data_IF_117678564145
#
_entry.id   IF_117678564145
#
_cell.length_a   1.000
_cell.length_b   1.000
_cell.length_c   1.000
_cell.angle_alpha   90.00
_cell.angle_beta   90.00
_cell.angle_gamma   90.00
#
_symmetry.space_group_name_H-M   'P 1'
#
loop_
_entity.id
_entity.type
_entity.pdbx_description
1 polymer ?
#
# COMPACT_ATOMS: atom_id res chain seq x y z
N UNK A 1 -33.69 -33.10 53.16
CA UNK A 1 -33.52 -32.84 51.50
C UNK A 1 -33.24 -31.55 50.91
N UNK A 2 -31.79 -30.86 50.87
CA UNK A 2 -31.13 -29.76 50.63
C UNK A 2 -30.57 -29.85 49.03
N UNK A 3 -31.62 -28.92 48.13
CA UNK A 3 -31.52 -28.60 46.75
C UNK A 3 -30.19 -27.53 46.76
N UNK A 4 -28.91 -27.60 46.43
CA UNK A 4 -28.26 -26.60 45.85
C UNK A 4 -28.68 -26.35 44.76
N UNK A 5 -28.19 -24.85 44.49
CA UNK A 5 -28.81 -24.02 43.38
C UNK A 5 -27.63 -23.61 42.65
N UNK A 6 -26.98 -24.37 41.56
CA UNK A 6 -25.63 -23.86 41.16
C UNK A 6 -26.00 -22.98 39.87
N UNK A 7 -25.96 -22.05 40.64
CA UNK A 7 -25.87 -20.11 39.43
C UNK A 7 -24.73 -20.41 38.89
N UNK A 8 -24.57 -20.61 37.27
CA UNK A 8 -23.83 -20.61 36.33
C UNK A 8 -23.67 -19.23 35.66
N UNK A 9 -22.91 -18.77 36.55
CA UNK A 9 -22.29 -16.93 36.08
C UNK A 9 -21.95 -16.82 34.24
N UNK A 10 -22.86 -16.44 33.90
CA UNK A 10 -21.67 -16.20 32.29
C UNK A 10 -20.73 -15.02 32.42
N UNK A 11 -19.96 -15.46 32.73
CA UNK A 11 -19.14 -14.02 32.24
C UNK A 11 -18.67 -13.86 30.47
N UNK A 12 -19.62 -12.48 30.16
CA UNK A 12 -19.39 -11.62 29.28
C UNK A 12 -17.99 -11.45 29.53
N UNK A 13 -16.75 -11.87 28.83
CA UNK A 13 -15.83 -11.28 28.31
C UNK A 13 -15.99 -10.42 27.14
N UNK A 14 -15.50 -9.28 27.09
CA UNK A 14 -15.20 -8.16 26.35
C UNK A 14 -14.67 -8.89 25.68
N UNK A 15 -15.32 -8.74 23.87
CA UNK A 15 -14.40 -8.87 22.72
C UNK A 15 -12.99 -8.00 23.11
N UNK A 16 -12.18 -7.84 22.99
CA UNK A 16 -11.35 -6.65 22.40
C UNK A 16 -10.78 -6.98 20.98
N UNK A 17 -11.48 -5.86 20.56
CA UNK A 17 -11.68 -5.66 19.52
C UNK A 17 -10.09 -5.19 19.34
N UNK A 18 -8.69 -6.21 18.77
CA UNK A 18 -7.71 -6.11 17.88
C UNK A 18 -7.65 -4.58 17.11
N UNK A 19 -7.20 -3.80 17.55
CA UNK A 19 -7.20 -2.20 16.62
C UNK A 19 -6.03 -2.73 15.55
N UNK A 20 -6.60 -3.08 14.27
CA UNK A 20 -5.85 -2.57 13.60
C UNK A 20 -4.48 -2.33 13.68
N UNK A 21 -3.47 -2.32 14.16
CA UNK A 21 -2.33 -1.07 13.94
C UNK A 21 -1.56 -0.93 12.61
N UNK A 22 -2.22 -0.14 11.56
CA UNK A 22 -1.84 0.15 10.68
C UNK A 22 -0.35 0.02 10.32
N UNK A 23 0.16 -0.21 9.32
CA UNK A 23 1.73 -0.28 9.47
C UNK A 23 2.26 1.27 9.45
N UNK A 24 3.84 0.93 10.18
CA UNK A 24 4.00 2.39 10.30
C UNK A 24 4.19 2.93 9.27
N UNK A 25 3.35 4.78 9.09
CA UNK A 25 3.55 5.37 8.30
C UNK A 25 5.00 5.81 7.97
N UNK A 26 5.16 5.83 6.92
CA UNK A 26 6.67 6.52 6.17
C UNK A 26 6.30 7.92 6.27
N UNK A 27 5.33 8.70 6.84
CA UNK A 27 4.89 10.03 7.50
C UNK A 27 5.72 10.64 8.05
N UNK A 28 7.29 9.80 8.88
CA UNK A 28 7.60 10.36 9.70
C UNK A 28 9.27 11.01 8.92
N UNK A 29 9.30 10.62 7.46
CA UNK A 29 10.49 10.50 6.68
C UNK A 29 10.23 12.80 6.50
N UNK A 30 8.71 12.80 6.14
CA UNK A 30 9.06 14.52 6.38
C UNK A 30 8.68 14.74 7.29
N UNK A 31 8.94 15.90 8.41
CA UNK A 31 8.99 16.63 9.44
C UNK A 31 8.05 17.62 9.68
N UNK A 32 7.15 17.66 10.68
CA UNK A 32 5.18 17.52 10.64
C UNK A 32 4.95 18.88 10.34
N UNK A 33 6.00 20.03 10.88
CA UNK A 33 6.27 20.97 10.06
C UNK A 33 6.12 21.58 9.17
N UNK A 34 6.43 20.65 8.00
CA UNK A 34 7.12 21.26 6.62
C UNK A 34 6.15 20.26 5.82
N UNK A 35 5.46 19.23 6.24
CA UNK A 35 4.72 18.52 5.88
C UNK A 35 3.50 19.53 5.50
N UNK A 36 3.61 19.01 3.46
CA UNK A 36 2.27 19.28 3.21
C UNK A 36 1.30 17.62 2.61
N UNK A 37 0.35 18.07 3.19
CA UNK A 37 -0.70 16.70 2.53
C UNK A 37 -1.72 17.05 1.23
N UNK A 38 -1.57 16.23 0.67
CA UNK A 38 -2.73 17.10 -0.72
C UNK A 38 -3.24 15.39 -1.30
N UNK A 39 -4.50 15.38 -0.92
CA UNK A 39 -5.43 14.23 -1.42
C UNK A 39 -5.93 14.75 -3.08
N UNK A 40 -5.64 13.78 -3.86
CA UNK A 40 -5.98 14.29 -4.86
C UNK A 40 -7.33 13.23 -5.46
N UNK A 41 -7.77 13.40 -7.18
CA UNK A 41 -8.81 12.11 -7.17
C UNK A 41 -9.74 11.89 -6.48
N UNK A 42 -10.84 12.07 -6.16
CA UNK A 42 -12.10 11.52 -5.34
C UNK A 42 -11.58 11.24 -3.67
N UNK A 43 -10.23 11.66 -3.61
CA UNK A 43 -9.65 11.63 -2.01
C UNK A 43 -9.05 10.18 -1.88
N UNK A 44 -8.49 9.53 -3.44
CA UNK A 44 -8.04 8.20 -3.69
C UNK A 44 -6.48 8.04 -3.06
N UNK A 45 -5.74 9.32 -3.53
CA UNK A 45 -4.54 9.32 -3.26
C UNK A 45 -3.78 10.43 -2.39
N UNK A 46 -3.04 10.39 -1.81
CA UNK A 46 -2.55 11.20 -0.59
C UNK A 46 -1.19 11.53 -0.93
N UNK A 47 -0.68 12.51 -1.07
CA UNK A 47 0.59 13.07 -1.27
C UNK A 47 1.22 13.84 -0.17
N UNK A 48 2.22 13.36 0.63
CA UNK A 48 2.87 13.69 1.43
C UNK A 48 4.03 14.35 1.04
N UNK A 49 4.66 15.79 1.69
CA UNK A 49 5.98 16.49 0.77
C UNK A 49 6.16 16.91 1.53
N UNK A 50 7.66 17.56 1.77
CA UNK A 50 8.15 18.47 1.82
C UNK A 50 8.00 20.25 1.02
N UNK A 51 7.19 21.08 2.13
CA UNK A 51 6.11 22.27 1.23
C UNK A 51 7.09 23.46 0.76
N UNK A 52 9.18 23.40 1.03
CA UNK A 52 9.89 23.47 0.57
C UNK A 52 10.03 23.26 -1.19
N UNK A 53 9.57 22.04 -1.29
CA UNK A 53 9.64 21.40 -2.60
C UNK A 53 8.39 21.50 -3.69
N UNK A 54 7.53 21.75 -3.01
CA UNK A 54 6.05 21.56 -3.65
C UNK A 54 5.60 22.98 -4.11
N UNK A 55 5.13 23.05 -4.89
CA UNK A 55 4.44 23.89 -5.70
C UNK A 55 3.17 24.35 -6.55
N UNK A 56 2.44 25.33 -6.19
CA UNK A 56 1.31 25.48 -7.77
C UNK A 56 1.57 25.42 -8.96
N UNK A 57 0.94 24.39 -9.85
CA UNK A 57 1.42 24.77 -10.99
C UNK A 57 1.22 26.20 -11.79
N UNK A 58 2.13 27.27 -12.84
CA UNK A 58 1.68 28.23 -13.57
C UNK A 58 1.26 27.20 -14.53
N UNK A 59 -0.13 27.15 -14.74
CA UNK A 59 -0.38 26.23 -15.50
C UNK A 59 -1.32 27.63 -16.49
N UNK A 60 -1.33 27.98 -17.44
CA UNK A 60 -2.20 28.88 -17.80
C UNK A 60 -3.57 28.90 -17.82
N UNK A 61 -3.99 29.59 -17.19
CA UNK A 61 -6.05 29.21 -16.84
C UNK A 61 -6.89 29.14 -18.30
N UNK A 62 -5.79 29.24 -19.19
CA UNK A 62 -6.84 29.23 -20.49
C UNK A 62 -6.49 27.75 -21.09
N UNK A 63 -5.82 26.57 -20.56
CA UNK A 63 -5.78 25.47 -20.96
C UNK A 63 -6.25 24.35 -20.40
N UNK A 64 -7.35 24.34 -19.94
CA UNK A 64 -8.06 22.83 -19.16
C UNK A 64 -7.47 21.64 -19.58
N UNK A 65 -6.81 21.22 -20.71
CA UNK A 65 -6.43 20.45 -20.92
C UNK A 65 -5.11 19.99 -20.23
N UNK A 66 -4.73 20.98 -19.88
CA UNK A 66 -3.41 20.23 -18.71
C UNK A 66 -3.63 20.01 -17.41
N UNK A 67 -5.18 20.07 -16.77
CA UNK A 67 -5.67 19.89 -16.06
C UNK A 67 -6.15 18.99 -15.63
N UNK A 68 -6.19 17.98 -16.32
CA UNK A 68 -7.20 16.42 -17.02
C UNK A 68 -6.63 15.75 -18.58
N UNK A 69 -5.95 15.11 -18.39
CA UNK A 69 -5.92 14.09 -18.99
C UNK A 69 -6.51 12.72 -19.38
N UNK A 70 -7.03 12.47 -20.55
CA UNK A 70 -7.39 10.88 -20.63
C UNK A 70 -6.38 10.28 -21.06
N UNK A 71 -6.36 8.84 -20.77
CA UNK A 71 -5.14 7.76 -20.61
C UNK A 71 -5.78 7.43 -22.07
N UNK A 72 -5.07 6.23 -22.40
CA UNK A 72 -5.80 5.43 -23.69
C UNK A 72 -7.08 4.76 -23.18
N UNK A 73 -6.87 4.19 -21.88
CA UNK A 73 -8.40 3.37 -21.30
C UNK A 73 -9.55 4.92 -20.56
N UNK A 74 -9.65 5.66 -21.04
CA UNK A 74 -10.30 7.02 -20.57
C UNK A 74 -10.19 7.22 -19.03
N UNK A 75 -9.47 6.96 -18.21
CA UNK A 75 -8.96 7.30 -16.79
C UNK A 75 -8.39 9.01 -16.98
N UNK A 76 -8.92 9.36 -16.23
CA UNK A 76 -8.89 10.52 -15.87
C UNK A 76 -7.52 10.96 -14.84
N UNK A 77 -6.42 11.52 -15.70
CA UNK A 77 -5.52 11.93 -14.88
C UNK A 77 -5.12 13.57 -14.34
N UNK A 78 -5.48 13.60 -13.11
CA UNK A 78 -5.28 14.86 -12.71
C UNK A 78 -4.27 15.45 -12.23
N UNK A 79 -3.88 17.13 -12.59
CA UNK A 79 -2.58 17.54 -12.08
C UNK A 79 -2.72 17.82 -10.78
N UNK A 80 -1.85 17.32 -10.10
CA UNK A 80 -1.51 17.55 -8.65
C UNK A 80 -0.74 18.24 -7.89
N UNK A 81 0.56 18.43 -8.37
CA UNK A 81 1.26 19.72 -8.10
C UNK A 81 2.88 19.63 -8.70
N UNK A 82 3.48 20.08 -8.94
CA UNK A 82 4.81 20.42 -9.20
C UNK A 82 5.41 20.11 -8.16
N UNK A 83 6.39 19.07 -8.07
CA UNK A 83 7.45 18.73 -7.28
C UNK A 83 8.94 18.69 -7.30
N UNK A 84 9.59 18.58 -6.29
CA UNK A 84 11.30 18.48 -6.35
C UNK A 84 11.15 16.91 -6.09
N UNK A 85 11.82 15.92 -6.55
CA UNK A 85 12.73 14.71 -5.55
C UNK A 85 13.77 15.02 -4.86
N UNK A 86 14.33 16.10 -4.69
CA UNK A 86 15.60 16.63 -4.80
C UNK A 86 15.89 17.80 -4.00
N UNK A 87 16.42 17.85 -2.92
CA UNK A 87 16.97 19.08 -2.33
C UNK A 87 18.20 19.99 -3.06
N UNK A 88 18.80 18.98 -3.90
CA UNK A 88 20.15 18.72 -4.43
C UNK A 88 19.89 19.08 -5.95
N UNK A 89 18.66 18.88 -6.41
CA UNK A 89 18.52 18.74 -7.76
C UNK A 89 17.52 19.90 -7.98
N UNK A 90 17.97 20.91 -9.52
CA UNK A 90 17.09 22.01 -9.40
C UNK A 90 15.58 21.37 -10.08
N UNK A 91 15.71 20.24 -10.87
CA UNK A 91 14.54 19.80 -11.96
C UNK A 91 13.21 19.86 -11.37
N UNK A 92 12.26 20.48 -11.58
CA UNK A 92 10.65 20.04 -11.27
C UNK A 92 9.96 19.17 -12.40
N UNK A 93 9.22 18.41 -11.30
CA UNK A 93 8.59 17.03 -12.12
C UNK A 93 6.94 17.77 -11.60
N UNK A 94 6.35 17.37 -13.12
CA UNK A 94 4.73 17.64 -13.04
C UNK A 94 4.42 16.48 -12.51
N UNK A 95 3.21 16.17 -11.66
CA UNK A 95 2.93 15.03 -10.82
C UNK A 95 1.38 15.43 -11.39
N UNK A 96 0.82 14.05 -11.84
CA UNK A 96 -0.69 13.86 -12.33
C UNK A 96 -0.75 12.35 -11.41
N UNK A 97 -2.23 12.34 -11.21
CA UNK A 97 -2.75 11.25 -10.51
C UNK A 97 -3.92 10.37 -11.23
N UNK A 98 -4.03 9.52 -11.05
CA UNK A 98 -5.62 8.89 -11.05
C UNK A 98 -5.72 8.25 -9.90
N UNK A 99 -6.92 7.54 -10.19
CA UNK A 99 -8.01 6.18 -9.53
C UNK A 99 -7.54 5.13 -9.77
N UNK A 100 -7.17 4.99 -11.25
CA UNK A 100 -7.18 3.79 -11.59
C UNK A 100 -8.74 3.58 -12.02
N UNK A 101 -8.52 2.25 -13.08
CA UNK A 101 -9.59 1.69 -13.74
C UNK A 101 -10.73 1.34 -12.60
N UNK A 102 -9.89 0.36 -11.90
CA UNK A 102 -10.16 -0.40 -10.73
C UNK A 102 -10.30 0.14 -9.16
N UNK A 103 -10.12 1.17 -9.14
CA UNK A 103 -9.38 1.59 -8.13
C UNK A 103 -7.90 1.28 -7.52
N UNK A 104 -7.27 1.25 -8.21
CA UNK A 104 -6.30 1.08 -8.84
C UNK A 104 -5.04 2.45 -8.71
N UNK A 105 -5.04 3.34 -7.94
CA UNK A 105 -4.36 4.73 -8.25
C UNK A 105 -2.92 4.67 -8.31
N UNK A 106 -2.41 5.54 -9.57
CA UNK A 106 -1.25 5.98 -9.94
C UNK A 106 -1.20 6.78 -10.11
N UNK A 107 0.42 7.09 -9.74
CA UNK A 107 0.89 8.79 -10.42
C UNK A 107 2.33 9.10 -11.44
N UNK A 108 1.55 9.41 -12.25
CA UNK A 108 2.73 9.91 -13.23
C UNK A 108 3.99 11.02 -12.86
N UNK A 109 5.37 10.90 -12.89
CA UNK A 109 6.07 11.76 -12.83
C UNK A 109 6.96 12.29 -14.22
N UNK A 110 6.34 13.41 -14.16
CA UNK A 110 7.39 13.91 -15.89
C UNK A 110 8.38 15.03 -15.45
N UNK A 111 8.90 15.33 -16.60
CA UNK A 111 9.49 16.78 -16.22
C UNK A 111 9.18 17.51 -17.18
N UNK A 112 7.72 17.56 -17.57
CA UNK A 112 7.57 18.23 -18.51
C UNK A 112 5.92 18.42 -18.29
N UNK A 113 5.21 19.65 -18.58
CA UNK A 113 4.30 20.09 -18.61
C UNK A 113 3.17 19.82 -19.57
N UNK A 114 3.68 19.17 -20.82
CA UNK A 114 3.11 18.43 -21.97
C UNK A 114 2.89 16.91 -21.40
N UNK A 115 1.52 16.77 -21.23
CA UNK A 115 0.67 15.51 -20.66
C UNK A 115 1.11 14.29 -21.79
N UNK A 116 1.86 14.66 -22.92
CA UNK A 116 1.80 13.30 -23.74
C UNK A 116 3.76 13.16 -23.90
N UNK A 117 4.30 13.68 -23.14
CA UNK A 117 5.51 13.25 -22.22
C UNK A 117 5.48 12.51 -21.35
N UNK A 118 6.63 11.22 -21.66
CA UNK A 118 6.63 10.24 -20.76
C UNK A 118 7.07 10.15 -19.28
N UNK A 119 6.20 10.11 -18.44
CA UNK A 119 7.00 10.01 -17.61
C UNK A 119 6.80 8.95 -16.19
N UNK A 120 7.91 8.53 -15.28
CA UNK A 120 7.67 7.54 -14.11
C UNK A 120 6.62 7.64 -13.88
N UNK A 121 5.70 6.40 -13.86
CA UNK A 121 4.37 5.65 -13.67
C UNK A 121 4.55 4.83 -12.30
N UNK A 122 4.05 5.26 -11.30
CA UNK A 122 4.24 4.67 -9.75
C UNK A 122 3.11 4.13 -9.49
N UNK A 123 2.17 3.21 -9.29
CA UNK A 123 0.99 2.65 -8.80
C UNK A 123 1.13 3.09 -7.23
N UNK A 124 -0.02 3.43 -6.46
CA UNK A 124 -0.20 3.11 -4.94
C UNK A 124 -1.08 4.34 -4.87
N UNK A 125 -1.61 4.45 -3.00
CA UNK A 125 -2.99 4.85 -2.73
C UNK A 125 -2.16 6.50 -2.00
N UNK A 126 -0.79 6.15 -1.85
CA UNK A 126 -0.11 7.45 -0.87
C UNK A 126 1.53 7.26 -1.26
N UNK A 127 1.67 8.50 -1.11
CA UNK A 127 3.32 8.94 -2.05
C UNK A 127 3.89 9.91 -1.21
N UNK A 128 5.15 9.35 -0.53
CA UNK A 128 5.92 10.08 0.72
C UNK A 128 7.44 10.68 -0.52
N UNK A 129 7.45 12.11 -0.41
CA UNK A 129 8.59 12.87 -1.15
C UNK A 129 9.17 13.59 -0.08
N UNK A 130 10.63 12.86 0.58
CA UNK A 130 11.30 13.80 1.48
C UNK A 130 11.72 15.16 0.88
N UNK A 131 12.60 14.55 -0.21
CA UNK A 131 13.33 15.23 -0.64
C UNK A 131 14.67 14.76 -0.87
N UNK A 132 15.17 13.61 -0.29
CA UNK A 132 16.48 12.88 -0.49
C UNK A 132 16.26 12.10 -1.82
N UNK A 133 15.45 12.50 -3.28
CA UNK A 133 16.01 11.79 -4.43
C UNK A 133 14.51 10.61 -4.80
N UNK A 134 14.32 10.07 -3.79
CA UNK A 134 13.29 9.10 -3.76
C UNK A 134 11.61 9.22 -3.72
N UNK A 135 10.97 8.41 -3.95
CA UNK A 135 9.89 9.03 -3.80
C UNK A 135 9.36 7.34 -2.99
N UNK A 136 8.72 7.29 -1.94
CA UNK A 136 8.05 5.92 -0.97
C UNK A 136 6.75 6.12 -1.73
N UNK A 137 6.42 5.12 -2.14
CA UNK A 137 4.68 5.02 -2.62
C UNK A 137 4.22 3.66 -1.23
N UNK A 138 3.12 3.37 -1.20
CA UNK A 138 2.40 2.29 -0.58
C UNK A 138 0.79 2.11 -1.26
N UNK A 139 0.42 1.35 -1.04
CA UNK A 139 -0.99 1.11 -1.46
C UNK A 139 -1.41 -0.45 -2.50
N UNK A 140 -2.52 -0.59 -2.02
CA UNK A 140 -3.19 -1.97 -2.81
C UNK A 140 -2.97 -1.78 -4.19
N UNK A 141 -2.79 -2.68 -5.51
CA UNK A 141 -2.84 -2.79 -6.80
C UNK A 141 -3.33 -4.34 -6.87
N UNK A 142 -4.65 -5.00 -7.44
CA UNK A 142 -4.94 -6.23 -7.26
C UNK A 142 -5.11 -6.86 -5.82
N UNK A 143 -4.90 -6.46 -4.52
CA UNK A 143 -4.79 -6.84 -3.46
C UNK A 143 -4.99 -6.00 -2.47
N UNK A 144 -5.01 -6.40 -1.29
CA UNK A 144 -6.06 -5.68 -0.10
C UNK A 144 -4.73 -5.24 0.78
N UNK A 145 -3.67 -5.24 0.68
CA UNK A 145 -2.41 -5.08 1.16
C UNK A 145 -2.04 -3.67 0.71
N UNK A 146 -1.42 -2.60 1.87
CA UNK A 146 -0.48 -1.77 1.85
C UNK A 146 0.87 -1.90 1.10
N UNK A 147 1.50 -2.42 -0.56
CA UNK A 147 2.06 -2.90 -0.98
C UNK A 147 3.52 -1.60 -0.68
N UNK A 148 4.62 -1.57 -0.45
CA UNK A 148 5.55 -0.72 0.18
C UNK A 148 6.77 -0.61 -1.17
N UNK A 149 7.09 0.00 -1.83
CA UNK A 149 7.75 0.62 -2.67
C UNK A 149 8.57 1.72 -2.48
N UNK A 150 9.79 1.94 -3.17
CA UNK A 150 10.75 3.06 -3.18
C UNK A 150 11.36 3.01 -4.68
N UNK A 151 10.92 4.22 -5.31
CA UNK A 151 12.00 4.41 -6.41
C UNK A 151 12.73 5.75 -5.91
N UNK A 152 13.77 6.16 -6.57
CA UNK A 152 14.72 6.47 -6.45
C UNK A 152 15.31 7.35 -7.85
N UNK A 153 15.93 8.60 -7.86
CA UNK A 153 16.34 8.86 -8.93
C UNK A 153 17.77 8.41 -9.21
N UNK A 154 17.95 7.86 -10.50
CA UNK A 154 19.28 7.45 -11.23
C UNK A 154 19.25 7.57 -12.67
N UNK A 155 20.27 8.32 -12.93
CA UNK A 155 20.78 8.53 -14.10
C UNK A 155 19.48 10.05 -14.41
N UNK A 156 19.28 10.41 -14.05
CA UNK A 156 17.83 11.58 -14.18
C UNK A 156 16.91 11.11 -14.20
N UNK A 157 16.42 9.47 -14.07
CA UNK A 157 14.99 9.11 -14.44
C UNK A 157 14.81 8.50 -12.94
N UNK A 158 13.68 8.17 -12.33
CA UNK A 158 12.93 7.51 -11.22
C UNK A 158 13.22 6.08 -11.68
N UNK A 159 13.49 5.17 -10.74
CA UNK A 159 13.61 3.91 -10.94
C UNK A 159 13.60 3.01 -9.47
N UNK A 160 12.93 1.70 -9.60
CA UNK A 160 12.26 1.19 -8.10
C UNK A 160 13.80 0.94 -8.01
N UNK A 161 13.62 0.68 -6.89
CA UNK A 161 15.37 -0.08 -5.59
C UNK A 161 14.40 -1.38 -5.47
N UNK A 162 15.21 -2.38 -5.67
CA UNK A 162 15.16 -3.26 -5.47
C UNK A 162 14.76 -3.86 -4.02
N UNK A 163 13.78 -4.79 -3.61
CA UNK A 163 13.68 -5.19 -2.01
C UNK A 163 13.66 -6.61 -2.32
N UNK A 164 14.34 -7.25 -1.21
CA UNK A 164 14.23 -8.47 -0.63
C UNK A 164 13.02 -9.01 -0.72
N UNK A 165 12.26 -8.54 -0.14
CA UNK A 165 10.94 -8.86 0.31
C UNK A 165 10.11 -7.52 0.28
N UNK A 166 8.29 -8.10 -0.13
CA UNK A 166 7.43 -7.16 -0.15
C UNK A 166 6.90 -6.88 1.35
N UNK A 167 6.39 -5.88 2.60
CA UNK A 167 6.24 -6.04 3.01
C UNK A 167 3.95 -5.71 3.37
N UNK A 168 3.41 -7.05 3.76
CA UNK A 168 2.07 -6.98 3.57
C UNK A 168 1.55 -6.30 5.15
N UNK A 169 1.89 -6.47 6.61
CA UNK A 169 1.41 -6.53 7.33
C UNK A 169 -0.33 -6.69 7.59
N UNK A 170 -0.74 -7.29 7.06
CA UNK A 170 -1.97 -7.68 6.68
C UNK A 170 -2.70 -8.55 7.81
N UNK A 171 -4.01 -8.37 8.28
CA UNK A 171 -4.09 -9.12 10.10
C UNK A 171 -5.73 -9.58 9.32
N UNK A 172 -6.08 -11.12 9.24
CA UNK A 172 -7.50 -11.56 9.16
C UNK A 172 -7.84 -12.80 9.77
N UNK A 173 -8.51 -13.75 9.27
CA UNK A 173 -8.42 -15.22 9.51
C UNK A 173 -8.68 -15.80 8.33
N UNK A 174 -7.92 -16.69 8.73
CA UNK A 174 -7.87 -18.12 8.06
C UNK A 174 -9.27 -18.57 7.49
N UNK A 175 -9.60 -18.74 6.14
CA UNK A 175 -10.70 -19.59 5.72
C UNK A 175 -10.47 -20.63 5.45
N UNK A 176 -9.62 -21.20 5.11
CA UNK A 176 -8.66 -22.56 5.32
C UNK A 176 -7.87 -23.09 6.46
N UNK A 177 -7.32 -24.19 6.59
CA UNK A 177 -6.12 -24.76 7.19
C UNK A 177 -5.15 -24.52 6.36
N UNK A 178 -4.43 -23.51 7.01
CA UNK A 178 -3.17 -23.06 6.58
C UNK A 178 -1.89 -23.67 7.33
N UNK A 179 -0.77 -24.64 6.47
CA UNK A 179 0.38 -25.09 7.31
C UNK A 179 1.47 -24.24 7.13
N UNK A 180 2.25 -23.57 8.14
CA UNK A 180 3.24 -22.88 7.98
C UNK A 180 4.34 -23.60 8.05
N UNK A 181 5.52 -23.24 7.41
CA UNK A 181 6.78 -24.26 7.78
C UNK A 181 7.97 -23.25 7.16
N UNK A 182 9.36 -23.67 8.28
CA UNK A 182 10.16 -23.30 8.45
C UNK A 182 11.19 -22.34 7.40
N UNK A 183 10.66 -22.93 6.48
CA UNK A 183 11.76 -22.50 4.94
C UNK A 183 10.68 -22.05 3.93
N UNK A 184 10.93 -21.82 2.32
CA UNK A 184 10.02 -22.12 1.39
C UNK A 184 9.95 -23.31 0.42
N UNK A 185 11.38 -24.31 1.13
CA UNK A 185 10.46 -25.64 0.18
C UNK A 185 9.70 -26.31 0.83
N UNK A 186 8.95 -25.96 2.07
CA UNK A 186 7.54 -26.45 2.97
C UNK A 186 7.99 -27.86 3.53
N UNK A 187 9.03 -28.12 4.00
CA UNK A 187 9.99 -29.31 4.14
C UNK A 187 9.28 -29.82 5.55
N UNK A 188 9.76 -28.67 6.56
CA UNK A 188 9.57 -28.54 7.88
C UNK A 188 8.12 -27.80 8.90
N UNK A 189 7.20 -28.39 9.00
CA UNK A 189 6.01 -27.90 9.67
C UNK A 189 6.70 -27.23 10.95
N UNK A 190 6.13 -25.84 11.08
CA UNK A 190 6.24 -25.55 12.16
C UNK A 190 4.90 -25.02 13.15
N UNK A 191 3.83 -24.72 12.59
CA UNK A 191 2.21 -24.48 13.36
C UNK A 191 1.20 -24.89 11.85
N UNK A 192 0.22 -24.67 12.57
CA UNK A 192 -0.98 -25.11 11.14
C UNK A 192 -2.01 -23.58 12.11
N UNK A 193 -2.45 -23.24 11.23
CA UNK A 193 -3.77 -22.53 11.73
C UNK A 193 -4.77 -22.74 10.92
N UNK A 194 -6.04 -22.98 11.79
CA UNK A 194 -7.08 -23.61 11.88
C UNK A 194 -8.03 -22.60 11.02
N UNK A 195 -9.26 -22.94 10.23
CA UNK A 195 -10.21 -21.94 9.51
C UNK A 195 -10.72 -20.97 10.94
N UNK A 196 -11.04 -19.94 10.58
CA UNK A 196 -11.43 -19.06 11.57
C UNK A 196 -10.53 -18.25 12.55
N UNK A 197 -9.53 -19.22 12.34
CA UNK A 197 -7.95 -18.26 13.35
C UNK A 197 -7.50 -17.41 12.86
N UNK A 198 -7.05 -16.59 14.09
CA UNK A 198 -6.44 -15.16 13.42
C UNK A 198 -4.89 -15.83 12.85
N UNK A 199 -4.64 -14.62 11.56
CA UNK A 199 -3.30 -14.96 10.88
C UNK A 199 -2.96 -13.49 10.27
N UNK A 200 -1.70 -12.98 10.56
CA UNK A 200 -1.31 -12.15 9.73
C UNK A 200 -0.29 -12.09 8.77
N UNK A 201 -0.39 -12.02 7.71
CA UNK A 201 0.35 -12.17 6.40
C UNK A 201 1.95 -10.78 6.99
N UNK A 202 2.71 -11.06 7.15
CA UNK A 202 3.99 -10.25 7.37
C UNK A 202 4.73 -10.00 6.24
N UNK A 203 5.25 -10.56 5.27
CA UNK A 203 5.58 -10.10 4.14
C UNK A 203 5.48 -11.20 2.91
N UNK A 204 5.64 -11.02 1.89
CA UNK A 204 5.76 -11.69 0.46
C UNK A 204 6.68 -11.79 -0.01
N UNK A 205 7.38 -12.82 -0.83
CA UNK A 205 8.15 -13.28 -1.31
C UNK A 205 8.36 -13.71 -2.75
N UNK A 206 7.71 -13.50 -3.39
CA UNK A 206 6.89 -14.21 -5.20
C UNK A 206 6.00 -14.38 -4.15
N UNK A 207 5.75 -16.06 -4.78
CA UNK A 207 4.68 -17.13 -4.69
C UNK A 207 4.49 -17.26 -2.88
N UNK A 208 5.36 -16.58 -2.21
CA UNK A 208 5.49 -17.59 -1.06
C UNK A 208 5.02 -16.05 -0.04
N UNK A 209 4.44 -16.39 1.19
CA UNK A 209 4.36 -15.15 2.63
C UNK A 209 4.76 -15.95 3.62
N UNK A 210 4.67 -15.12 4.44
CA UNK A 210 5.30 -15.36 5.89
C UNK A 210 4.53 -14.63 6.75
N UNK A 211 3.84 -15.87 7.34
CA UNK A 211 2.43 -15.86 7.85
C UNK A 211 2.77 -15.43 9.79
N UNK A 212 2.12 -15.07 10.15
CA UNK A 212 2.10 -15.46 11.73
C UNK A 212 0.52 -15.91 13.02
N UNK A 213 1.27 -16.70 13.19
CA UNK A 213 -0.61 -17.07 14.06
C UNK A 213 -0.65 -16.48 14.93
N UNK A 214 -1.72 -16.70 16.02
CA UNK A 214 -2.47 -15.97 17.19
C UNK A 214 -1.58 -15.59 18.44
N UNK A 215 -0.78 -16.95 17.95
CA UNK A 215 -0.01 -17.40 19.34
C UNK A 215 1.66 -16.39 19.18
N UNK A 216 1.71 -16.43 18.15
CA UNK A 216 3.05 -15.42 17.49
C UNK A 216 4.45 -16.21 16.93
N UNK A 217 3.75 -17.48 16.40
CA UNK A 217 4.88 -18.42 16.04
C UNK A 217 4.62 -17.59 14.35
N UNK A 218 5.73 -17.94 12.97
CA UNK A 218 6.23 -17.72 12.45
C UNK A 218 6.16 -18.62 11.08
N UNK A 219 6.17 -18.81 10.15
CA UNK A 219 6.26 -19.92 9.21
C UNK A 219 5.64 -19.36 7.22
N UNK A 220 6.52 -20.06 6.31
CA UNK A 220 5.97 -19.55 5.09
C UNK A 220 5.14 -20.96 4.85
N UNK A 221 4.51 -19.59 3.97
CA UNK A 221 3.35 -20.47 2.97
C UNK A 221 3.23 -20.15 1.64
N UNK A 222 2.83 -20.89 1.13
CA UNK A 222 2.48 -20.77 -0.41
C UNK A 222 0.83 -20.36 -0.36
N UNK A 223 0.45 -19.46 -0.77
CA UNK A 223 -0.89 -19.11 -1.01
C UNK A 223 -1.69 -19.19 -2.14
N UNK A 224 -2.61 -19.57 -2.55
CA UNK A 224 -3.03 -19.44 -4.59
C UNK A 224 -3.53 -17.88 -4.46
N UNK A 225 -2.43 -17.16 -5.96
CA UNK A 225 -2.43 -15.93 -6.20
C UNK A 225 -3.59 -15.77 -7.51
N UNK A 226 -3.77 -17.07 -7.85
CA UNK A 226 -4.65 -17.08 -8.80
C UNK A 226 -6.21 -16.89 -9.19
N UNK A 227 -6.57 -17.12 -7.96
CA UNK A 227 -8.11 -16.54 -7.55
C UNK A 227 -8.31 -15.04 -7.49
N UNK A 228 -9.42 -14.63 -8.06
CA UNK A 228 -9.79 -13.47 -7.40
C UNK A 228 -10.64 -13.33 -6.48
N UNK A 229 -10.74 -14.14 -6.01
CA UNK A 229 -11.56 -14.48 -4.34
C UNK A 229 -10.35 -15.04 -3.39
N UNK A 230 -9.96 -14.50 -2.28
CA UNK A 230 -8.57 -15.08 -0.99
C UNK A 230 -9.86 -16.13 -0.96
N UNK A 231 -9.24 -17.28 -1.05
CA UNK A 231 -10.21 -18.17 -0.66
C UNK A 231 -9.31 -18.77 0.93
N UNK A 232 -7.74 -18.60 1.48
CA UNK A 232 -6.98 -18.86 2.10
C UNK A 232 -7.29 -17.70 3.44
N UNK A 233 -7.35 -16.71 2.94
CA UNK A 233 -7.37 -15.66 4.21
C UNK A 233 -8.17 -14.59 3.53
N UNK A 234 -9.21 -14.66 4.86
CA UNK A 234 -10.10 -13.74 4.63
C UNK A 234 -9.83 -11.91 3.74
N UNK A 235 -10.26 -11.54 2.92
CA UNK A 235 -10.25 -10.55 2.25
C UNK A 235 -8.99 -9.77 1.80
N UNK A 236 -8.43 -10.87 2.07
CA UNK A 236 -6.51 -10.71 1.30
C UNK A 236 -6.39 -10.31 -0.16
N UNK A 237 -6.49 -10.95 -0.59
CA UNK A 237 -6.42 -11.01 -2.04
C UNK A 237 -8.05 -10.65 -2.75
N UNK A 238 -7.97 -9.51 -3.55
CA UNK A 238 -9.16 -8.64 -4.16
C UNK A 238 -9.50 -9.02 -5.49
N UNK A 239 -10.37 -9.65 -6.07
CA UNK A 239 -11.83 -9.95 -7.13
C UNK A 239 -11.58 -7.85 -7.64
N UNK A 240 -10.63 -8.24 -8.49
CA UNK A 240 -10.81 -6.48 -9.31
C UNK A 240 -12.13 -6.51 -9.71
N UNK A 241 -12.72 -5.63 -10.10
CA UNK A 241 -13.90 -4.97 -10.40
C UNK A 241 -14.44 -5.83 -11.42
#
# INVERSE_FOLDING_TARGET
MMRFLIVAGLLLVPGLALAQESPPEPASLVPADQRLTKMVVEKTVTITVDKRLAREPKLPPEEPQYQKVYDEAGVIMEYAMDVKLSTADSRWFVLRCDSGGSNDPQCVFSTSQNPDTPGAKIAGTFFVIPGDGCVYSGGHNDNMFDARKLDCLKDGNLQPVAQPFSYAGFRSKAMKRLALYSDKNLSSLVTTIEPGAFVEVVLQDGDFFLLRDGFGLTGWAKLDQSQQNATEIEGFFYAGD
#
